data_IF_553392328757
#
_entry.id   IF_553392328757
#
_cell.length_a   1.000
_cell.length_b   1.000
_cell.length_c   1.000
_cell.angle_alpha   90.00
_cell.angle_beta   90.00
_cell.angle_gamma   90.00
#
_symmetry.space_group_name_H-M   'P 1'
#
loop_
_entity.id
_entity.type
_entity.pdbx_description
1 polymer ?
#
# COMPACT_ATOMS: atom_id res chain seq x y z
N UNK A 1 2.33 -10.15 -21.46
CA UNK A 1 1.83 -10.90 -19.95
C UNK A 1 2.21 -12.30 -19.81
N UNK A 2 2.89 -12.11 -17.90
CA UNK A 2 3.79 -13.08 -17.73
C UNK A 2 3.29 -13.27 -16.14
N UNK A 3 3.50 -14.53 -15.70
CA UNK A 3 3.14 -14.47 -13.96
C UNK A 3 4.02 -15.65 -13.78
N UNK A 4 4.99 -14.98 -12.46
CA UNK A 4 5.70 -15.73 -11.75
C UNK A 4 5.31 -15.88 -10.20
N UNK A 5 5.32 -17.11 -9.78
CA UNK A 5 5.69 -17.18 -8.40
C UNK A 5 7.00 -16.88 -7.88
N UNK A 6 6.86 -15.51 -7.09
CA UNK A 6 8.23 -15.33 -6.57
C UNK A 6 8.97 -15.35 -5.20
N UNK A 7 7.56 -15.42 -4.51
CA UNK A 7 7.66 -15.87 -2.98
C UNK A 7 6.21 -16.78 -2.68
N UNK A 8 6.45 -17.64 -1.69
CA UNK A 8 5.41 -18.38 -0.56
C UNK A 8 4.09 -17.25 -0.47
N UNK A 9 2.22 -17.98 -1.44
CA UNK A 9 1.69 -17.03 -1.70
C UNK A 9 1.93 -15.48 -2.22
N UNK A 10 3.18 -15.16 -2.98
CA UNK A 10 3.30 -14.05 -3.84
C UNK A 10 3.15 -14.04 -5.31
N UNK A 11 2.55 -13.68 -6.21
CA UNK A 11 2.24 -13.38 -7.78
C UNK A 11 3.11 -12.20 -7.75
N UNK A 12 3.91 -12.09 -9.03
CA UNK A 12 4.35 -10.99 -9.81
C UNK A 12 3.65 -11.17 -11.42
N UNK A 13 3.06 -9.88 -11.73
CA UNK A 13 2.69 -9.98 -12.49
C UNK A 13 3.21 -8.81 -13.66
N UNK A 14 3.50 -9.33 -14.94
CA UNK A 14 4.22 -7.94 -15.62
C UNK A 14 3.70 -8.08 -17.19
N UNK A 15 3.54 -6.89 -17.67
CA UNK A 15 3.08 -6.86 -19.08
C UNK A 15 4.25 -5.70 -19.62
N UNK A 16 5.47 -5.79 -20.56
CA UNK A 16 6.21 -4.69 -20.47
C UNK A 16 6.52 -3.60 -19.57
N UNK A 17 6.06 -2.41 -19.62
CA UNK A 17 6.67 -2.01 -18.36
C UNK A 17 5.35 -1.55 -17.36
N UNK A 18 4.59 -2.27 -17.62
CA UNK A 18 3.41 -2.65 -15.95
C UNK A 18 3.81 -3.60 -14.88
N UNK A 19 3.57 -3.59 -13.95
CA UNK A 19 4.12 -4.39 -12.94
C UNK A 19 2.51 -4.50 -11.85
N UNK A 20 2.31 -5.73 -11.26
CA UNK A 20 1.53 -5.54 -10.44
C UNK A 20 2.20 -7.15 -9.62
N UNK A 21 1.98 -6.96 -8.12
CA UNK A 21 2.31 -7.75 -7.51
C UNK A 21 1.00 -7.79 -6.10
N UNK A 22 0.71 -9.64 -6.40
CA UNK A 22 -0.30 -10.26 -5.72
C UNK A 22 0.16 -10.60 -4.17
N UNK A 23 -0.09 -10.05 -3.38
CA UNK A 23 0.18 -11.08 -1.66
C UNK A 23 1.67 -10.35 -1.18
N UNK A 24 1.94 -9.41 0.18
CA UNK A 24 2.31 -9.17 -0.10
C UNK A 24 3.50 -9.54 1.78
N UNK A 25 4.28 -10.44 1.42
CA UNK A 25 5.02 -11.03 2.54
C UNK A 25 5.91 -9.84 3.12
N UNK A 26 6.68 -9.68 4.43
CA UNK A 26 7.49 -8.86 4.88
C UNK A 26 8.32 -8.92 3.95
N UNK A 27 9.13 -9.86 3.14
CA UNK A 27 10.39 -9.82 2.29
C UNK A 27 10.32 -9.28 1.16
N UNK A 28 9.15 -9.26 0.43
CA UNK A 28 8.74 -9.13 -1.31
C UNK A 28 9.84 -8.03 -1.78
N UNK A 29 10.01 -6.81 -0.95
CA UNK A 29 11.06 -6.10 -1.44
C UNK A 29 12.44 -6.78 -2.03
N UNK A 30 12.75 -6.96 -0.79
CA UNK A 30 13.85 -7.81 -0.62
C UNK A 30 14.07 -9.20 -2.10
N UNK A 31 12.99 -9.63 -2.05
CA UNK A 31 12.85 -10.86 -3.25
C UNK A 31 13.04 -10.04 -4.22
N UNK A 32 12.07 -9.22 -4.94
CA UNK A 32 12.15 -8.12 -6.18
C UNK A 32 13.45 -7.90 -5.95
N UNK A 33 14.70 -7.29 -5.49
CA UNK A 33 15.86 -6.71 -6.13
C UNK A 33 16.26 -8.11 -6.12
N UNK A 34 16.68 -8.89 -5.39
CA UNK A 34 17.43 -10.41 -5.77
C UNK A 34 17.16 -10.92 -7.06
N UNK A 35 15.91 -11.19 -7.63
CA UNK A 35 15.54 -11.29 -8.91
C UNK A 35 15.47 -10.19 -10.03
N UNK A 36 16.01 -9.09 -9.78
CA UNK A 36 16.19 -7.76 -10.66
C UNK A 36 15.01 -7.95 -11.17
N UNK A 37 13.92 -7.80 -10.24
CA UNK A 37 12.68 -6.84 -11.11
C UNK A 37 11.76 -6.02 -10.93
N UNK A 38 11.53 -5.02 -11.35
CA UNK A 38 10.97 -3.82 -11.62
C UNK A 38 9.74 -3.50 -9.93
N UNK A 39 9.97 -2.28 -9.40
CA UNK A 39 8.65 -2.26 -8.18
C UNK A 39 7.59 -2.15 -8.64
N UNK A 40 6.80 -3.09 -7.89
CA UNK A 40 5.35 -2.92 -8.79
C UNK A 40 4.38 -1.55 -8.46
N UNK A 41 3.80 -1.83 -9.91
CA UNK A 41 2.91 -0.29 -9.85
C UNK A 41 1.69 -0.49 -8.92
N UNK A 42 0.97 -1.59 -9.03
CA UNK A 42 0.02 -2.20 -8.74
C UNK A 42 0.21 -3.23 -8.02
N UNK A 43 -0.86 -2.81 -6.35
CA UNK A 43 -0.63 -3.89 -5.34
C UNK A 43 -1.94 -4.72 -5.33
N UNK A 44 -2.26 -5.94 -5.52
CA UNK A 44 -3.24 -6.97 -4.99
C UNK A 44 -3.53 -7.59 -3.81
N UNK A 45 -4.24 -6.97 -2.76
CA UNK A 45 -4.12 -7.38 -1.92
C UNK A 45 -5.35 -8.75 -1.33
N UNK A 46 -4.63 -9.51 -0.88
CA UNK A 46 -5.45 -10.97 -0.54
C UNK A 46 -6.42 -11.02 0.24
N UNK A 47 -7.87 -11.62 -0.19
CA UNK A 47 -8.64 -11.66 1.12
C UNK A 47 -8.31 -12.17 2.42
N UNK A 48 -7.31 -13.15 2.30
CA UNK A 48 -6.95 -13.78 3.00
C UNK A 48 -5.36 -13.33 3.74
N UNK A 49 -5.19 -12.58 4.62
CA UNK A 49 -4.30 -11.89 4.88
C UNK A 49 -2.95 -12.80 5.61
N UNK A 50 -2.71 -13.85 6.14
CA UNK A 50 -1.67 -14.83 6.51
C UNK A 50 -2.20 -16.21 5.01
N UNK A 51 -1.20 -16.51 4.65
CA UNK A 51 -1.13 -17.65 4.13
C UNK A 51 0.51 -18.25 4.21
N UNK A 52 0.88 -19.14 4.24
CA UNK A 52 2.08 -20.14 4.07
C UNK A 52 2.94 -19.54 5.85
N UNK A 53 2.46 -19.32 6.67
CA UNK A 53 3.40 -19.16 7.46
C UNK A 53 3.66 -17.31 7.65
N UNK A 54 2.99 -16.76 7.08
CA UNK A 54 3.73 -15.19 6.77
C UNK A 54 2.42 -14.50 6.50
N UNK A 55 2.52 -12.91 6.79
CA UNK A 55 1.59 -12.09 6.67
C UNK A 55 1.73 -11.80 4.99
N UNK A 56 0.61 -11.70 4.28
CA UNK A 56 0.31 -11.38 3.09
C UNK A 56 -0.21 -9.88 2.40
N UNK A 57 -0.72 -8.87 3.52
CA UNK A 57 -0.51 -7.56 3.56
C UNK A 57 0.22 -6.56 3.85
N UNK A 58 1.61 -6.89 4.12
CA UNK A 58 2.58 -5.47 4.69
C UNK A 58 2.89 -4.93 3.72
N UNK A 59 1.87 -3.93 3.60
CA UNK A 59 2.08 -2.72 2.37
C UNK A 59 2.44 -1.83 2.37
N UNK A 60 3.35 -1.61 4.05
CA UNK A 60 4.20 -0.51 3.79
C UNK A 60 5.42 -0.71 3.37
N UNK A 61 5.62 -1.99 3.41
CA UNK A 61 7.06 -1.97 2.84
C UNK A 61 7.04 -1.29 1.23
N UNK A 62 6.47 -2.11 0.14
CA UNK A 62 6.44 -1.78 -0.55
C UNK A 62 6.03 -0.18 -0.75
N UNK A 63 5.33 0.57 0.13
CA UNK A 63 4.65 1.91 0.01
C UNK A 63 6.16 2.68 0.13
N UNK A 64 6.66 2.45 1.49
CA UNK A 64 8.39 2.60 1.42
C UNK A 64 8.88 3.24 0.51
N UNK A 65 9.20 1.75 0.19
CA UNK A 65 10.64 1.25 -0.96
C UNK A 65 9.77 2.32 -2.40
N UNK A 66 8.71 2.28 -2.69
CA UNK A 66 7.84 3.53 -3.66
C UNK A 66 8.45 5.03 -2.98
N UNK A 67 8.32 5.53 -1.79
CA UNK A 67 8.39 6.90 -1.45
C UNK A 67 9.76 7.50 -1.36
N UNK A 68 10.89 6.03 -0.98
CA UNK A 68 12.30 6.67 -0.58
C UNK A 68 13.06 6.21 -1.48
N UNK A 69 12.72 5.16 -2.39
CA UNK A 69 13.92 4.05 -2.64
C UNK A 69 13.92 4.37 -4.44
N UNK A 70 12.43 5.13 -4.69
CA UNK A 70 12.50 4.99 -6.35
C UNK A 70 12.09 6.38 -6.87
N UNK A 71 13.01 7.22 -6.49
CA UNK A 71 12.82 8.50 -7.17
C UNK A 71 12.52 8.92 -8.73
N UNK A 72 13.19 7.67 -9.48
CA UNK A 72 11.70 7.89 -10.90
C UNK A 72 10.70 8.05 -11.22
N UNK A 73 9.56 7.62 -10.34
CA UNK A 73 8.51 7.12 -10.36
C UNK A 73 7.66 9.16 -10.47
N UNK A 74 8.80 10.09 -10.32
CA UNK A 74 7.50 11.27 -10.82
C UNK A 74 6.35 11.45 -9.76
N UNK A 75 5.95 11.03 -8.98
CA UNK A 75 5.18 11.27 -8.04
C UNK A 75 3.55 10.16 -8.26
N UNK A 76 4.32 9.53 -9.28
CA UNK A 76 2.79 8.63 -9.63
C UNK A 76 2.86 7.62 -8.44
N UNK A 77 1.17 7.39 -7.51
CA UNK A 77 0.54 6.81 -6.64
C UNK A 77 0.93 5.35 -6.71
N UNK A 78 1.11 4.52 -5.79
CA UNK A 78 0.74 2.90 -6.33
C UNK A 78 -0.51 2.91 -6.30
N UNK A 79 -0.73 2.28 -6.67
CA UNK A 79 -2.54 1.53 -6.77
C UNK A 79 -2.34 0.42 -6.11
N UNK A 80 -3.33 0.48 -5.37
CA UNK A 80 -3.89 -0.32 -4.30
C UNK A 80 -5.34 -0.92 -4.31
N UNK A 81 -5.36 -2.38 -5.07
CA UNK A 81 -6.40 -3.22 -4.70
C UNK A 81 -6.94 -4.13 -4.15
N UNK A 82 -8.42 -4.61 -3.86
CA UNK A 82 -9.10 -5.79 -2.94
C UNK A 82 -10.10 -5.73 -2.95
N UNK A 83 -10.49 -6.62 -1.70
CA UNK A 83 -12.12 -6.08 -1.43
C UNK A 83 -12.35 -4.68 -0.44
N UNK A 84 -13.64 -4.38 -0.10
CA UNK A 84 -13.37 -3.45 0.61
C UNK A 84 -12.67 -2.93 2.01
N UNK A 85 -12.67 -4.16 2.57
CA UNK A 85 -12.10 -4.78 4.25
C UNK A 85 -10.67 -4.67 3.69
N UNK A 86 -9.96 -4.66 3.15
CA UNK A 86 -8.88 -5.06 2.52
C UNK A 86 -8.31 -3.75 2.43
N UNK A 87 -8.99 -2.66 1.15
CA UNK A 87 -8.21 -1.75 1.11
C UNK A 87 -8.54 -0.53 2.28
N UNK A 88 -9.77 -0.81 3.03
CA UNK A 88 -9.93 0.13 3.90
C UNK A 88 -8.71 -0.17 5.50
N UNK A 89 -8.44 -1.13 5.56
CA UNK A 89 -7.73 -1.63 6.63
C UNK A 89 -5.98 -1.39 5.63
N UNK A 90 -5.64 -1.56 4.88
CA UNK A 90 -4.33 -0.93 4.50
C UNK A 90 -4.55 0.59 4.23
N UNK A 91 -5.40 1.15 3.76
CA UNK A 91 -5.74 2.80 4.23
C UNK A 91 -5.15 3.22 5.97
N UNK A 92 -5.92 2.33 6.83
CA UNK A 92 -5.93 2.68 7.86
C UNK A 92 -4.04 2.74 8.45
N UNK A 93 -4.08 0.74 8.46
CA UNK A 93 -2.71 1.30 8.63
C UNK A 93 -1.96 2.19 8.55
N UNK A 94 -1.84 2.52 7.00
CA UNK A 94 -0.83 3.49 6.41
C UNK A 94 -0.67 4.78 6.67
N UNK A 95 -1.97 5.42 7.07
CA UNK A 95 -2.14 6.52 7.75
C UNK A 95 -1.67 6.38 9.18
N UNK A 96 -1.86 5.59 9.70
CA UNK A 96 -1.36 5.50 11.23
C UNK A 96 0.14 5.05 11.14
N UNK A 97 0.83 4.49 10.06
CA UNK A 97 2.33 4.24 10.33
C UNK A 97 2.62 5.42 9.79
N UNK A 98 2.45 6.42 8.27
CA UNK A 98 2.81 7.40 8.24
C UNK A 98 2.38 9.07 8.53
N UNK A 99 1.72 8.94 9.37
CA UNK A 99 1.31 10.42 10.04
C UNK A 99 0.96 10.53 11.02
N UNK A 100 0.67 9.06 11.75
CA UNK A 100 -0.19 8.85 13.16
C UNK A 100 -1.18 9.78 13.53
N UNK A 101 -1.57 9.76 14.65
CA UNK A 101 -3.06 10.64 15.32
C UNK A 101 -3.04 11.80 15.08
N UNK A 102 -4.09 12.69 14.49
CA UNK A 102 -4.12 13.79 14.67
C UNK A 102 -4.82 14.06 16.13
N UNK A 103 -4.62 15.88 16.33
CA UNK A 103 -5.08 16.02 17.57
C UNK A 103 -6.64 15.92 18.13
N UNK A 104 -7.23 15.42 17.17
CA UNK A 104 -8.99 15.24 17.25
C UNK A 104 -8.59 13.90 18.26
N UNK A 105 -7.87 12.87 17.04
CA UNK A 105 -7.72 11.41 17.82
C UNK A 105 -6.74 11.48 19.19
N UNK A 106 -6.13 11.93 19.38
CA UNK A 106 -5.06 12.40 20.18
C UNK A 106 -5.82 12.23 21.35
N UNK A 107 -7.25 13.17 21.65
CA UNK A 107 -7.72 13.99 22.52
C UNK A 107 -8.91 12.08 22.76
N UNK A 108 -8.93 11.64 21.83
CA UNK A 108 -9.87 10.59 21.94
C UNK A 108 -9.55 9.81 22.89
N UNK A 109 -7.92 9.50 22.81
CA UNK A 109 -6.95 8.76 23.33
C UNK A 109 -6.96 9.18 24.87
N UNK A 110 -7.68 10.01 25.38
CA UNK A 110 -6.87 10.67 26.66
C UNK A 110 -6.15 11.39 26.98
N UNK A 111 -5.20 12.00 25.88
CA UNK A 111 -4.44 12.83 25.72
C UNK A 111 -4.55 14.19 26.19
N UNK A 112 -4.06 14.95 27.17
CA UNK A 112 -4.71 16.29 27.38
C UNK A 112 -4.34 17.52 25.92
N UNK A 113 -5.10 18.34 26.05
CA UNK A 113 -5.47 19.43 24.71
C UNK A 113 -4.21 19.58 24.62
N UNK A 114 -3.16 20.19 25.67
CA UNK A 114 -1.87 20.92 25.47
C UNK A 114 -0.88 19.66 25.05
N UNK A 115 -0.77 18.61 25.80
CA UNK A 115 0.09 17.47 24.79
C UNK A 115 -0.21 16.60 23.37
N UNK A 116 -1.62 17.06 22.88
CA UNK A 116 -2.19 16.51 22.22
C UNK A 116 -1.85 17.27 20.91
N UNK A 117 -1.72 18.58 21.38
CA UNK A 117 -1.36 19.85 20.19
C UNK A 117 0.07 19.98 19.80
N UNK A 118 1.06 19.18 20.92
CA UNK A 118 2.21 19.23 20.85
C UNK A 118 3.01 18.37 19.96
N UNK A 119 1.92 16.74 20.31
CA UNK A 119 2.53 15.98 19.70
C UNK A 119 2.25 16.03 18.52
N UNK A 120 1.02 16.50 17.87
CA UNK A 120 0.40 16.83 16.78
C UNK A 120 1.36 17.82 16.16
N UNK A 121 1.76 18.38 16.31
CA UNK A 121 2.74 19.35 16.22
C UNK A 121 4.32 18.86 15.43
N UNK A 122 4.50 18.04 16.77
CA UNK A 122 6.04 17.40 16.30
C UNK A 122 6.08 16.56 15.81
N UNK A 123 4.72 15.56 15.24
CA UNK A 123 4.46 14.32 14.04
C UNK A 123 4.14 15.31 12.62
N UNK A 124 3.80 16.14 12.71
CA UNK A 124 3.22 16.83 11.44
C UNK A 124 4.44 17.35 10.76
N UNK A 125 5.52 17.62 11.59
CA UNK A 125 7.34 18.46 11.06
C UNK A 125 7.39 17.11 10.79
N UNK A 126 7.51 15.59 10.70
CA UNK A 126 8.37 14.46 10.14
C UNK A 126 6.87 14.33 8.42
N UNK A 127 5.92 14.70 8.41
CA UNK A 127 5.19 14.12 7.10
C UNK A 127 5.88 14.82 6.30
N UNK A 128 5.69 13.57 5.01
CA UNK A 128 5.87 14.08 3.99
C UNK A 128 5.19 15.69 3.29
N UNK A 129 5.94 16.49 2.34
CA UNK A 129 5.47 17.74 2.16
C UNK A 129 5.80 17.28 0.52
N UNK A 130 4.60 17.81 -0.43
CA UNK A 130 5.02 18.64 -1.66
C UNK A 130 5.76 19.41 -1.78
N UNK A 131 6.33 19.92 -3.59
CA UNK A 131 7.38 21.18 -3.48
C UNK A 131 6.59 22.26 -2.64
N UNK A 132 5.21 22.30 -2.29
CA UNK A 132 5.13 23.92 -1.65
C UNK A 132 5.19 24.29 -0.31
N UNK A 133 5.49 22.94 0.45
CA UNK A 133 5.93 22.41 1.84
C UNK A 133 4.45 21.89 2.44
N UNK A 134 3.19 21.53 1.91
CA UNK A 134 2.36 21.32 2.19
C UNK A 134 1.92 19.67 2.84
N UNK A 135 1.87 19.22 3.85
CA UNK A 135 1.78 18.46 4.30
C UNK A 135 0.64 17.27 2.96
N UNK A 136 1.41 15.88 3.00
CA UNK A 136 0.90 15.00 2.52
C UNK A 136 -0.13 14.32 2.72
N UNK A 137 -1.53 13.68 2.30
CA UNK A 137 -2.70 12.65 2.88
C UNK A 137 -2.38 11.31 2.24
N UNK A 138 -2.88 10.43 2.76
CA UNK A 138 -2.62 9.37 2.41
C UNK A 138 -3.33 8.84 0.78
N UNK A 139 -4.37 9.76 0.35
CA UNK A 139 -4.88 9.64 -0.99
C UNK A 139 -3.84 10.58 -1.99
N UNK A 140 -2.88 11.27 -1.48
CA UNK A 140 -1.70 11.47 -2.03
C UNK A 140 -0.56 10.66 -2.22
N UNK A 141 -0.81 9.53 -1.47
CA UNK A 141 0.59 8.65 -1.81
C UNK A 141 0.13 7.57 -2.62
N UNK A 142 -1.49 6.71 -2.23
CA UNK A 142 -1.91 5.65 -2.75
C UNK A 142 -2.89 6.30 -3.70
N UNK A 143 -3.30 5.16 -4.44
CA UNK A 143 -4.80 5.30 -4.96
C UNK A 143 -5.37 3.63 -5.20
N UNK A 144 -6.61 3.89 -4.31
CA UNK A 144 -7.37 2.77 -4.01
C UNK A 144 -8.39 2.56 -4.65
N UNK A 145 -8.80 0.83 -4.83
CA UNK A 145 -9.65 0.60 -6.39
C UNK A 145 -10.41 -0.33 -5.36
N UNK A 146 -11.06 -0.44 -4.99
CA UNK A 146 -12.07 -1.79 -4.67
C UNK A 146 -12.73 -2.75 -5.74
N UNK A 147 -12.53 -3.92 -5.32
CA UNK A 147 -13.05 -5.21 -6.31
C UNK A 147 -13.85 -5.96 -5.78
N UNK A 148 -15.53 -5.93 -5.63
CA UNK A 148 -15.98 -6.85 -4.94
C UNK A 148 -16.88 -7.63 -5.84
N UNK A 149 -17.19 -7.08 -7.25
CA UNK A 149 -18.59 -8.17 -8.18
C UNK A 149 -17.92 -7.89 -9.33
N UNK A 150 -17.21 -6.45 -9.39
CA UNK A 150 -16.86 -5.95 -10.48
C UNK A 150 -15.75 -6.25 -11.50
N UNK A 151 -15.29 -6.31 -12.97
CA UNK A 151 -14.25 -6.31 -13.46
C UNK A 151 -13.19 -5.09 -13.60
N UNK A 152 -12.11 -4.50 -12.90
CA UNK A 152 -11.73 -3.78 -12.93
C UNK A 152 -10.49 -3.97 -13.77
N UNK A 153 -10.52 -3.18 -15.19
CA UNK A 153 -9.92 -2.82 -16.03
C UNK A 153 -8.82 -2.06 -15.51
N UNK A 154 -7.62 -1.99 -15.83
CA UNK A 154 -5.86 -1.25 -15.30
C UNK A 154 -5.83 -0.80 -16.79
N UNK A 155 -6.22 -1.54 -18.26
CA UNK A 155 -5.83 -1.20 -19.87
C UNK A 155 -4.85 -2.24 -20.57
N UNK A 156 -4.27 -2.41 -19.67
CA UNK A 156 -3.55 -3.73 -19.82
C UNK A 156 -3.70 -5.21 -18.89
N UNK A 157 -4.29 -5.00 -17.93
CA UNK A 157 -5.26 -6.62 -17.24
C UNK A 157 -6.35 -6.17 -16.80
N UNK A 158 -7.28 -7.35 -16.60
CA UNK A 158 -8.52 -7.23 -16.16
C UNK A 158 -8.73 -8.10 -14.83
N UNK A 159 -9.09 -7.69 -13.75
CA UNK A 159 -8.92 -8.35 -12.25
C UNK A 159 -10.53 -8.24 -12.56
N UNK A 160 -10.83 -9.54 -11.66
CA UNK A 160 -11.72 -10.01 -11.50
C UNK A 160 -11.98 -10.76 -10.02
N UNK A 161 -12.64 -10.43 -9.05
CA UNK A 161 -12.37 -11.09 -7.82
C UNK A 161 -13.34 -12.30 -8.44
N UNK A 162 -13.06 -13.58 -7.85
CA UNK A 162 -13.83 -14.83 -8.30
C UNK A 162 -13.91 -15.54 -6.42
N UNK A 163 -15.47 -15.37 -6.36
CA UNK A 163 -15.47 -16.77 -5.02
C UNK A 163 -14.72 -18.03 -5.28
N UNK A 164 -14.35 -17.84 -3.82
CA UNK A 164 -13.64 -19.41 -3.74
C UNK A 164 -14.05 -20.84 -4.26
N UNK A 165 -13.82 -21.25 -5.38
CA UNK A 165 -14.32 -22.95 -5.81
C UNK A 165 -14.07 -23.60 -4.33
N UNK A 166 -15.90 -23.54 -3.52
CA UNK A 166 -15.48 -24.23 -2.83
C UNK A 166 -15.28 -26.49 -3.43
#
# INVERSE_FOLDING_TARGET
MEILNIFPGAYYIQDHENHLLAGLPPEIIKVLMQKKLSPPDVILLPDIPLAKGESQVAIEFPLYHNLFMNPNRNGKKLIVLGNTRRVEAARELLKLCLMGPNEAELKEMGISPVEAKNLYKETSWFHLKNKEGIPLSIDDLIDCHIIEDETLDLGWINIQRVSKNV
#
